data_IF_115023280951
#
_entry.id   IF_115023280951
#
_cell.length_a   1.000
_cell.length_b   1.000
_cell.length_c   1.000
_cell.angle_alpha   90.00
_cell.angle_beta   90.00
_cell.angle_gamma   90.00
#
_symmetry.space_group_name_H-M   'P 1'
#
loop_
_entity.id
_entity.type
_entity.pdbx_description
1 polymer ?
#
# COMPACT_ATOMS: atom_id res chain seq x y z
N UNK A 1 0.12 -25.47 -9.92
CA UNK A 1 -0.48 -25.15 -9.92
C UNK A 1 -0.56 -24.07 -9.80
N UNK A 2 -0.81 -24.00 -10.65
CA UNK A 2 -1.04 -23.07 -10.67
C UNK A 2 -1.57 -22.30 -10.98
N UNK A 3 -2.91 -22.61 -11.94
CA UNK A 3 -3.78 -21.65 -12.84
C UNK A 3 -4.32 -20.40 -12.81
N UNK A 4 -3.27 -20.36 -11.54
CA UNK A 4 -4.74 -19.31 -10.64
C UNK A 4 -3.77 -17.95 -10.78
N UNK A 5 -2.55 -17.73 -11.77
CA UNK A 5 -1.63 -16.86 -11.80
C UNK A 5 -0.99 -17.17 -13.26
N UNK A 6 -1.79 -15.79 -13.89
CA UNK A 6 -1.27 -15.11 -15.63
C UNK A 6 0.35 -14.95 -15.50
N UNK A 7 0.97 -13.86 -14.38
CA UNK A 7 1.96 -13.55 -14.46
C UNK A 7 1.86 -12.13 -15.59
N UNK A 8 1.13 -11.50 -16.14
CA UNK A 8 1.12 -10.84 -17.23
C UNK A 8 0.37 -9.75 -16.59
N UNK A 9 1.05 -8.97 -15.79
CA UNK A 9 0.37 -7.77 -15.19
C UNK A 9 1.57 -6.78 -15.73
N UNK A 10 1.16 -5.47 -16.87
CA UNK A 10 1.77 -4.71 -16.99
C UNK A 10 2.60 -3.48 -15.93
N UNK A 11 3.58 -2.78 -16.33
CA UNK A 11 4.30 -1.81 -15.90
C UNK A 11 3.03 -1.13 -15.03
N UNK A 12 2.34 -0.61 -16.11
CA UNK A 12 1.32 0.64 -16.13
C UNK A 12 0.32 0.46 -15.01
N UNK A 13 -0.09 -1.30 -14.85
CA UNK A 13 -0.91 -1.67 -13.49
C UNK A 13 -0.81 -1.37 -12.55
N UNK A 14 0.74 -1.81 -12.40
CA UNK A 14 1.31 -1.64 -10.87
C UNK A 14 1.44 -0.55 -10.83
N UNK A 15 2.11 0.26 -11.41
CA UNK A 15 1.97 1.74 -11.50
C UNK A 15 0.60 2.06 -10.47
N UNK A 16 -0.41 1.71 -11.61
CA UNK A 16 -1.49 2.17 -11.21
C UNK A 16 -2.23 1.93 -9.88
N UNK A 17 -1.99 0.80 -9.29
CA UNK A 17 -2.09 0.13 -7.93
C UNK A 17 -0.99 0.90 -7.20
N UNK A 18 -0.15 0.88 -7.64
CA UNK A 18 0.46 1.83 -6.49
C UNK A 18 -0.01 3.34 -6.39
N UNK A 19 -0.14 3.84 -7.60
CA UNK A 19 -0.95 5.30 -7.31
C UNK A 19 -2.13 5.19 -6.27
N UNK A 20 -3.26 4.18 -6.29
CA UNK A 20 -4.49 3.91 -5.52
C UNK A 20 -4.23 3.74 -4.32
N UNK A 21 -3.05 2.77 -3.89
CA UNK A 21 -2.59 2.50 -2.43
C UNK A 21 -1.91 4.14 -1.74
N UNK A 22 -1.28 4.97 -2.25
CA UNK A 22 -1.04 5.97 -1.68
C UNK A 22 -1.74 6.81 -1.30
N UNK A 23 -2.71 7.14 -2.14
CA UNK A 23 -4.06 7.71 -1.72
C UNK A 23 -5.10 6.98 -0.94
N UNK A 24 -5.38 5.82 -1.36
CA UNK A 24 -5.84 5.12 0.22
C UNK A 24 -5.03 5.17 1.63
N UNK A 25 -3.51 5.14 1.75
CA UNK A 25 -2.79 5.47 2.83
C UNK A 25 -3.32 7.07 3.43
N UNK A 26 -2.81 7.96 2.50
CA UNK A 26 -3.29 9.30 2.43
C UNK A 26 -4.50 9.69 3.50
N UNK A 27 -5.37 8.91 2.66
CA UNK A 27 -6.84 9.10 3.38
C UNK A 27 -7.02 8.72 4.57
N UNK A 28 -6.40 7.21 4.67
CA UNK A 28 -6.33 7.24 6.11
C UNK A 28 -5.42 7.65 7.42
N UNK A 29 -4.46 8.25 6.74
CA UNK A 29 -3.22 9.51 7.70
C UNK A 29 -4.44 10.69 7.98
N UNK A 30 -5.08 11.00 6.93
CA UNK A 30 -6.17 12.43 7.15
C UNK A 30 -7.46 11.87 8.68
N UNK A 31 -7.43 10.90 8.31
CA UNK A 31 -8.50 10.13 9.32
C UNK A 31 -8.09 9.92 10.73
N UNK A 32 -6.92 9.85 10.73
CA UNK A 32 -6.54 9.67 12.15
C UNK A 32 -5.73 10.88 12.86
N UNK A 33 -5.67 12.14 12.11
CA UNK A 33 -5.45 13.01 12.39
C UNK A 33 -6.68 13.54 12.88
N UNK A 34 -7.72 13.30 12.22
CA UNK A 34 -9.58 14.14 13.15
C UNK A 34 -9.69 14.15 14.01
N UNK A 35 -10.87 14.98 14.57
CA UNK A 35 -11.20 14.87 16.21
C UNK A 35 -12.17 13.36 15.94
N UNK A 36 -12.12 11.95 16.05
CA UNK A 36 -12.30 10.94 15.97
C UNK A 36 -12.44 9.75 17.55
N UNK A 37 -12.78 8.80 17.83
CA UNK A 37 -13.30 8.17 18.71
C UNK A 37 -11.38 7.42 18.82
N UNK A 38 -11.12 6.85 20.00
CA UNK A 38 -10.15 6.10 19.36
C UNK A 38 -10.23 4.69 19.27
N UNK A 39 -11.39 4.19 18.70
CA UNK A 39 -11.54 3.20 18.09
C UNK A 39 -11.62 3.22 16.93
N UNK A 40 -11.86 4.30 16.04
CA UNK A 40 -11.61 4.63 14.56
C UNK A 40 -10.50 5.47 14.14
N UNK A 41 -9.92 5.47 15.00
CA UNK A 41 -8.30 6.00 15.06
C UNK A 41 -7.54 4.71 14.96
N UNK A 42 -7.18 3.39 15.79
CA UNK A 42 -6.91 2.75 15.99
C UNK A 42 -7.07 1.94 14.63
N UNK A 43 -8.14 1.95 14.20
CA UNK A 43 -8.68 1.11 13.00
C UNK A 43 -7.95 2.42 11.79
N UNK A 44 -8.14 2.78 11.76
CA UNK A 44 -7.60 3.91 10.08
C UNK A 44 -5.92 3.90 10.37
N UNK A 45 -5.14 3.56 11.66
CA UNK A 45 -3.52 3.40 11.95
C UNK A 45 -3.27 2.29 11.27
N UNK A 46 -4.07 1.23 11.59
CA UNK A 46 -4.10 -0.37 11.47
C UNK A 46 -4.28 -0.21 9.84
N UNK A 47 -5.19 0.05 9.01
CA UNK A 47 -5.18 0.32 7.50
C UNK A 47 -3.75 0.89 6.93
N UNK A 48 -3.22 2.39 7.29
CA UNK A 48 -2.16 3.06 7.17
C UNK A 48 -0.97 2.18 7.26
N UNK A 49 -1.04 1.46 8.41
CA UNK A 49 0.40 0.13 8.08
C UNK A 49 0.50 -0.73 7.38
N UNK A 50 -0.89 -1.52 7.34
CA UNK A 50 -1.09 -2.06 6.28
C UNK A 50 -0.91 -2.05 4.85
N UNK A 51 -1.16 -0.53 4.23
CA UNK A 51 -1.17 -0.15 2.91
C UNK A 51 0.30 0.67 2.86
N UNK A 52 1.75 0.53 4.28
CA UNK A 52 2.57 1.01 4.06
C UNK A 52 3.75 -0.22 3.34
N UNK A 53 3.16 -1.20 3.76
CA UNK A 53 3.74 -2.51 3.74
C UNK A 53 2.97 -2.76 2.06
N UNK A 54 2.19 -2.82 1.53
CA UNK A 54 1.86 -2.61 -0.11
C UNK A 54 2.49 -1.99 -0.45
N UNK A 55 2.55 -0.55 -0.28
CA UNK A 55 3.30 0.59 -1.54
C UNK A 55 4.49 0.09 -0.76
N UNK A 56 5.27 -0.40 -0.23
CA UNK A 56 6.76 -0.87 -0.07
C UNK A 56 7.00 -1.62 -0.77
N UNK A 57 6.38 -2.90 -1.23
CA UNK A 57 6.46 -3.94 -1.97
C UNK A 57 6.32 -3.40 -3.36
N UNK A 58 5.26 -2.59 -4.06
CA UNK A 58 5.02 -2.30 -5.14
C UNK A 58 6.03 -1.57 -5.89
N UNK A 59 6.42 -0.52 -4.66
CA UNK A 59 7.77 0.23 -5.07
C UNK A 59 9.26 -0.62 -5.65
N UNK A 60 9.54 -1.91 -4.66
CA UNK A 60 10.43 -2.63 -5.04
C UNK A 60 10.26 -3.55 -6.27
N UNK A 61 8.73 -4.07 -6.59
CA UNK A 61 8.58 -4.44 -7.71
C UNK A 61 9.02 -3.46 -8.95
N UNK A 62 8.74 -2.19 -8.96
CA UNK A 62 8.58 -1.08 -9.61
C UNK A 62 10.26 -0.87 -10.03
N UNK A 63 11.10 -1.71 -9.34
CA UNK A 63 12.56 -0.91 -8.92
C UNK A 63 13.12 0.18 -8.28
N UNK A 64 12.48 0.56 -7.11
CA UNK A 64 12.97 1.31 -6.39
C UNK A 64 13.71 1.57 -5.89
N UNK A 65 14.83 1.82 -5.88
CA UNK A 65 16.10 1.68 -5.04
C UNK A 65 16.39 2.02 -4.13
N UNK A 66 15.84 2.75 -3.44
CA UNK A 66 15.36 3.10 -2.02
C UNK A 66 14.76 2.19 -1.10
N UNK A 67 14.05 0.94 -2.04
CA UNK A 67 13.74 0.01 -1.76
C UNK A 67 14.56 -1.54 -1.22
N UNK A 68 15.43 -1.31 -0.68
CA UNK A 68 16.27 -2.75 -0.51
C UNK A 68 15.66 -4.13 -0.08
N UNK A 69 14.80 -3.85 0.39
CA UNK A 69 14.32 -5.20 1.18
C UNK A 69 12.47 -5.11 1.77
N UNK A 70 11.98 -5.49 0.44
CA UNK A 70 10.46 -4.88 0.87
C UNK A 70 10.01 -5.14 2.16
N UNK A 71 10.48 -6.50 2.89
CA UNK A 71 9.92 -7.22 4.01
C UNK A 71 10.11 -6.76 5.27
N UNK A 72 11.38 -5.67 4.82
CA UNK A 72 11.90 -4.78 6.04
C UNK A 72 11.27 -2.97 6.32
#
# INVERSE_FOLDING_TARGET
MNGHFTYERTWGEIEDMLDKAERKQNFHSIKMSDDTSKKERIFHMRQFKALEGVIKSLRWVLGDKNIEHPLE
#
